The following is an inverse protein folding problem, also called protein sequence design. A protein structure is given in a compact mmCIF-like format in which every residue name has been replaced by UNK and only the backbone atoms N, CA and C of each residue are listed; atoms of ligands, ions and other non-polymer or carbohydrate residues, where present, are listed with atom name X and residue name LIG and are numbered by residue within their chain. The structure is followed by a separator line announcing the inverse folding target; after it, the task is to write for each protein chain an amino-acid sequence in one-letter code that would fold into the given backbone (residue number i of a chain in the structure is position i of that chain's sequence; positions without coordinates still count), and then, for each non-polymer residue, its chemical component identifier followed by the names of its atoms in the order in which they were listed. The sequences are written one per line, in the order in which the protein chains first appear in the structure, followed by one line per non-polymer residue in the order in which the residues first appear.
data_IF_618155381062
#
_entry.id   IF_618155381062
#
_cell.length_a   1.000
_cell.length_b   1.000
_cell.length_c   1.000
_cell.angle_alpha   90.00
_cell.angle_beta   90.00
_cell.angle_gamma   90.00
#
_symmetry.space_group_name_H-M   'P 1'
#
loop_
_entity.id
_entity.type
_entity.pdbx_description
1 polymer ?
#
# COMPACT_ATOMS: atom_id res chain seq x y z
N UNK A 1 11.05 -13.14 11.34
CA UNK A 1 9.73 -13.36 11.71
C UNK A 1 9.06 -12.32 10.47
N UNK A 2 7.64 -12.30 10.42
CA UNK A 2 6.73 -12.06 9.61
C UNK A 2 5.80 -10.69 10.71
N UNK A 3 5.99 -9.03 10.39
CA UNK A 3 5.75 -8.49 11.44
C UNK A 3 4.27 -8.51 11.63
N UNK A 4 3.62 -8.18 13.03
CA UNK A 4 2.22 -8.69 13.32
C UNK A 4 2.31 -6.88 13.70
N UNK A 5 1.23 -6.19 13.09
CA UNK A 5 0.37 -4.90 12.98
C UNK A 5 -0.29 -5.07 14.54
N UNK A 6 0.19 -4.60 15.94
CA UNK A 6 -0.29 -4.41 17.02
C UNK A 6 -2.21 -3.42 16.87
N UNK A 7 -2.77 -3.36 17.03
CA UNK A 7 -4.15 -2.28 16.67
C UNK A 7 -3.86 -1.60 17.94
N UNK A 8 -4.28 -0.14 17.11
CA UNK A 8 -4.35 0.86 18.16
C UNK A 8 -5.45 1.06 18.77
N UNK A 9 -5.93 1.59 20.13
CA UNK A 9 -7.36 1.70 20.65
C UNK A 9 -7.69 2.59 19.73
N UNK A 10 -7.71 3.40 18.98
CA UNK A 10 -8.06 4.55 18.18
C UNK A 10 -8.72 3.62 16.66
N UNK A 11 -8.31 2.51 16.04
CA UNK A 11 -8.36 2.03 15.07
C UNK A 11 -9.71 0.99 15.67
N UNK A 12 -9.53 0.59 17.09
CA UNK A 12 -10.89 -0.45 17.77
C UNK A 12 -12.12 0.35 17.76
N UNK A 13 -11.70 2.09 18.38
CA UNK A 13 -13.00 2.76 18.77
C UNK A 13 -13.72 3.32 17.61
N UNK A 14 -13.29 4.07 16.11
CA UNK A 14 -13.93 4.17 15.61
C UNK A 14 -14.64 3.48 14.32
N UNK A 15 -14.79 2.15 14.75
CA UNK A 15 -15.31 1.51 14.13
C UNK A 15 -15.27 -0.11 13.93
N UNK A 16 -14.50 -0.45 15.37
CA UNK A 16 -14.12 -1.82 15.88
C UNK A 16 -13.53 -2.44 14.40
N UNK A 17 -13.74 -3.71 13.82
CA UNK A 17 -13.30 -4.77 12.98
C UNK A 17 -13.61 -4.80 11.39
N UNK A 18 -14.90 -3.54 11.67
CA UNK A 18 -15.96 -3.72 10.09
C UNK A 18 -15.34 -3.01 8.39
N UNK A 19 -14.37 -2.15 8.69
CA UNK A 19 -12.82 -1.92 8.12
C UNK A 19 -12.35 -2.45 7.51
N UNK A 20 -11.76 -3.74 7.86
CA UNK A 20 -11.52 -4.95 7.76
C UNK A 20 -11.95 -6.10 6.94
N UNK A 21 -13.40 -5.98 7.15
CA UNK A 21 -14.15 -6.97 7.01
C UNK A 21 -14.71 -6.57 5.17
N UNK A 22 -14.18 -4.95 4.68
CA UNK A 22 -14.49 -4.93 3.41
C UNK A 22 -13.62 -4.77 2.11
N UNK A 23 -12.47 -5.99 2.94
CA UNK A 23 -11.36 -5.97 1.72
C UNK A 23 -10.29 -4.85 1.53
N UNK A 24 -10.42 -4.19 0.94
CA UNK A 24 -9.30 -2.78 1.01
C UNK A 24 -10.27 -1.61 2.17
N UNK A 25 -8.86 -1.04 2.70
CA UNK A 25 -9.28 0.05 3.84
C UNK A 25 -8.19 1.00 4.08
N UNK A 26 -8.47 2.21 4.58
CA UNK A 26 -7.06 3.30 5.17
C UNK A 26 -6.92 2.41 6.41
N UNK A 27 -5.12 2.14 6.28
CA UNK A 27 -4.86 1.85 7.73
C UNK A 27 -4.33 3.16 7.89
N UNK A 28 -3.61 3.88 7.41
CA UNK A 28 -2.98 5.07 7.97
C UNK A 28 -3.19 6.34 7.01
N UNK A 29 -3.54 7.64 7.50
CA UNK A 29 -4.28 8.58 6.86
C UNK A 29 -3.62 9.50 6.50
N UNK A 30 -3.27 10.42 5.56
CA UNK A 30 -2.75 11.54 5.75
C UNK A 30 -3.46 12.86 5.59
N UNK A 31 -3.53 14.57 5.86
CA UNK A 31 -4.33 14.91 5.13
C UNK A 31 -3.83 15.81 4.41
N UNK A 32 -5.02 15.81 3.18
CA UNK A 32 -4.78 15.97 1.63
C UNK A 32 -3.23 15.31 1.06
N UNK A 33 -3.68 13.98 1.22
CA UNK A 33 -2.63 13.19 0.31
C UNK A 33 -2.55 13.12 -1.00
N UNK A 34 -1.48 13.63 -1.39
CA UNK A 34 -0.52 13.50 -2.79
C UNK A 34 -0.37 12.30 -3.38
N UNK A 35 0.06 10.91 -2.56
CA UNK A 35 0.30 9.59 -3.21
C UNK A 35 -0.70 8.84 -2.06
N UNK A 36 -1.05 7.92 -3.03
CA UNK A 36 -2.03 6.49 -1.71
C UNK A 36 -0.26 5.14 -2.33
N UNK A 37 -0.17 4.80 -1.38
CA UNK A 37 0.52 3.68 -0.80
C UNK A 37 -0.35 2.51 -0.74
N UNK A 38 -0.40 1.62 -1.73
CA UNK A 38 -1.55 0.30 -1.53
C UNK A 38 0.15 -1.32 -0.99
N UNK A 39 -0.84 -1.87 -0.34
CA UNK A 39 -0.27 -2.83 0.25
C UNK A 39 -0.83 -4.25 0.43
N UNK A 40 -0.68 -5.15 0.49
CA UNK A 40 -1.14 -6.59 1.48
C UNK A 40 -0.47 -7.37 2.58
N UNK A 41 -0.83 -7.95 3.40
CA UNK A 41 0.05 -9.19 3.52
C UNK A 41 1.23 -8.33 4.72
N UNK A 42 2.13 -9.10 4.74
CA UNK A 42 3.64 -8.27 5.34
C UNK A 42 4.33 -6.98 5.24
N UNK A 43 3.82 -6.53 3.59
CA UNK A 43 4.57 -5.53 3.05
C UNK A 43 3.43 -4.31 3.15
N UNK A 44 2.12 -4.52 3.99
CA UNK A 44 1.76 -3.52 4.99
C UNK A 44 2.64 -3.03 5.67
N UNK A 45 3.85 -3.54 6.04
CA UNK A 45 4.60 -2.77 7.46
C UNK A 45 5.64 -1.81 6.47
N UNK A 46 6.22 -2.22 5.18
CA UNK A 46 6.96 -1.60 4.28
C UNK A 46 6.30 -0.32 3.56
N UNK A 47 4.79 -0.37 3.78
CA UNK A 47 4.09 1.23 3.00
C UNK A 47 3.51 1.99 4.76
N UNK A 48 3.75 1.63 5.64
CA UNK A 48 3.72 2.31 6.85
C UNK A 48 4.75 3.06 7.10
N UNK A 49 6.27 2.13 6.94
CA UNK A 49 7.67 2.45 6.57
C UNK A 49 8.19 3.42 5.70
N UNK A 50 7.53 3.23 4.68
CA UNK A 50 7.20 4.38 3.56
C UNK A 50 6.81 5.39 3.56
N UNK A 51 5.58 5.60 4.03
CA UNK A 51 4.53 6.84 4.71
C UNK A 51 5.77 7.66 5.37
N UNK A 52 6.06 6.99 6.02
CA UNK A 52 6.91 8.05 7.38
C UNK A 52 8.49 8.55 6.74
N UNK A 53 8.91 8.11 5.43
CA UNK A 53 10.39 8.57 4.75
C UNK A 53 9.45 9.25 4.03
N UNK A 54 8.55 9.55 3.48
CA UNK A 54 7.98 10.06 2.80
C UNK A 54 7.40 11.95 3.22
N UNK A 55 6.99 11.67 4.77
CA UNK A 55 6.71 12.32 5.71
C UNK A 55 8.14 13.75 5.82
N UNK A 56 9.28 12.87 6.17
CA UNK A 56 10.53 13.67 5.82
C UNK A 56 10.80 13.93 5.03
N UNK A 57 10.12 14.19 3.67
CA UNK A 57 10.21 14.91 2.68
C UNK A 57 9.27 15.52 2.33
N UNK A 58 8.31 15.62 3.09
CA UNK A 58 7.07 16.76 2.75
C UNK A 58 5.96 16.20 2.23
N UNK A 59 6.08 15.18 1.82
CA UNK A 59 4.84 14.32 1.30
C UNK A 59 3.77 13.72 2.03
N UNK A 60 2.97 14.21 1.51
CA UNK A 60 1.82 13.14 2.65
C UNK A 60 1.23 12.30 1.16
N UNK A 61 1.26 10.98 2.57
CA UNK A 61 0.93 9.74 1.82
C UNK A 61 -0.27 9.29 2.53
N UNK A 62 -1.26 8.54 1.44
CA UNK A 62 -2.19 7.70 2.75
C UNK A 62 -2.12 6.34 2.37
N UNK A 63 -1.83 5.15 3.45
CA UNK A 63 -1.58 4.04 3.41
C UNK A 63 -3.05 2.77 3.08
N UNK A 64 -3.37 1.89 2.35
CA UNK A 64 -4.18 1.53 2.13
C UNK A 64 -3.84 0.15 2.10
N UNK A 65 -4.23 -0.66 3.27
CA UNK A 65 -3.92 -1.92 2.81
C UNK A 65 -5.15 -2.93 2.67
N UNK A 66 -5.29 -3.64 1.48
CA UNK A 66 -5.85 -4.35 0.18
C UNK A 66 -5.92 -5.73 0.62
N UNK A 67 -6.83 -6.28 2.11
CA UNK A 67 -6.61 -7.35 2.52
C UNK A 67 -7.14 -8.90 0.97
N UNK A 68 -8.37 -8.18 0.71
CA UNK A 68 -9.26 -9.01 -0.70
C UNK A 68 -9.67 -8.29 -1.82
N UNK A 69 -9.06 -8.25 -2.55
CA UNK A 69 -9.63 -7.70 -3.88
C UNK A 69 -10.84 -8.09 -4.07
N UNK A 70 -11.42 -9.00 -4.04
CA UNK A 70 -13.01 -9.54 -4.04
C UNK A 70 -13.58 -8.65 -3.45
N UNK A 71 -13.75 -9.12 -2.09
CA UNK A 71 -14.52 -8.39 -1.11
C UNK A 71 -14.36 -6.73 -1.17
N UNK A 72 -13.34 -6.47 -1.11
CA UNK A 72 -13.50 -4.74 -1.54
C UNK A 72 -13.93 -4.41 -2.74
N UNK A 73 -14.13 -5.17 -4.35
CA UNK A 73 -14.93 -5.17 -5.44
C UNK A 73 -15.91 -5.07 -5.48
N UNK A 74 -16.60 -6.24 -4.10
CA UNK A 74 -18.46 -5.92 -3.40
C UNK A 74 -18.94 -4.99 -2.93
N UNK A 75 -17.64 -4.07 -2.36
CA UNK A 75 -18.01 -2.80 -2.45
C UNK A 75 -19.17 -1.71 -2.54
N UNK A 76 -19.41 -0.60 -2.03
CA UNK A 76 -20.05 0.65 -2.80
C UNK A 76 -19.24 1.45 -3.74
N UNK A 77 -19.24 1.87 -5.14
CA UNK A 77 -19.31 2.92 -5.31
C UNK A 77 -18.44 3.84 -4.42
N UNK A 78 -19.34 4.25 -3.78
CA UNK A 78 -18.98 5.76 -2.57
C UNK A 78 -18.12 5.12 -1.74
N UNK A 79 -17.82 3.72 -1.38
CA UNK A 79 -16.87 3.56 -0.18
C UNK A 79 -15.77 3.02 -1.06
N UNK A 80 -15.50 2.55 -2.46
CA UNK A 80 -14.24 2.38 -3.17
C UNK A 80 -13.57 3.83 -3.27
N UNK A 81 -14.67 4.35 -4.19
CA UNK A 81 -14.23 5.72 -3.63
C UNK A 81 -13.31 6.82 -2.97
N UNK A 82 -14.15 6.56 -1.56
CA UNK A 82 -13.74 7.14 -0.41
C UNK A 82 -12.32 6.75 -0.10
N UNK A 83 -11.50 5.45 -0.30
CA UNK A 83 -10.49 4.47 -0.27
C UNK A 83 -9.24 5.12 -1.28
N UNK A 84 -9.88 4.83 -2.76
CA UNK A 84 -9.08 5.26 -3.49
C UNK A 84 -10.07 5.96 -4.76
N UNK A 85 -9.80 7.45 -4.16
CA UNK A 85 -10.43 8.88 -4.62
C UNK A 85 -10.02 8.93 -6.17
N UNK A 86 -10.57 8.73 -7.43
CA UNK A 86 -10.42 8.84 -8.71
C UNK A 86 -9.76 10.17 -9.04
N UNK A 87 -9.25 11.12 -8.18
CA UNK A 87 -9.04 12.31 -8.45
C UNK A 87 -7.61 12.10 -7.87
N UNK A 88 -7.17 10.78 -6.96
CA UNK A 88 -5.87 10.56 -6.58
C UNK A 88 -4.81 9.97 -7.74
N UNK A 89 -4.18 9.70 -8.72
CA UNK A 89 -3.74 8.91 -9.17
C UNK A 89 -2.42 8.40 -9.58
N UNK A 90 -1.68 9.31 -8.38
CA UNK A 90 -0.25 9.05 -8.44
C UNK A 90 -0.68 7.48 -6.93
N UNK A 91 -0.55 6.68 -7.68
CA UNK A 91 -0.90 5.15 -6.50
C UNK A 91 0.71 4.58 -6.91
N UNK A 92 1.31 3.71 -5.40
CA UNK A 92 2.16 3.07 -5.73
C UNK A 92 1.66 1.42 -5.03
N UNK A 93 2.18 0.40 -5.40
CA UNK A 93 1.78 -1.09 -5.01
C UNK A 93 2.60 -1.09 -4.14
N UNK A 94 2.72 -2.57 -3.08
CA UNK A 94 3.96 -2.95 -3.03
C UNK A 94 3.72 -4.60 -2.34
N UNK A 95 3.65 -5.54 -2.99
CA UNK A 95 3.63 -6.84 -2.63
C UNK A 95 4.70 -7.68 -3.17
N UNK A 96 5.05 -8.60 -2.10
CA UNK A 96 6.10 -9.64 -2.60
C UNK A 96 5.14 -10.70 -3.13
N UNK A 97 4.34 -10.74 -4.63
CA UNK A 97 3.85 -11.07 -5.51
C UNK A 97 4.05 -10.58 -6.73
N UNK A 98 3.50 -11.53 -8.06
CA UNK A 98 3.48 -10.75 -9.31
C UNK A 98 2.51 -9.14 -9.19
N UNK A 99 3.10 -8.24 -10.31
CA UNK A 99 2.86 -7.07 -10.05
C UNK A 99 0.91 -6.38 -11.00
N UNK A 100 1.03 -7.88 -11.93
CA UNK A 100 0.21 -7.58 -12.80
C UNK A 100 -1.36 -7.57 -12.38
N UNK A 101 -1.76 -7.80 -10.84
CA UNK A 101 -3.13 -8.10 -10.71
C UNK A 101 -3.11 -6.46 -9.90
N UNK A 102 -1.89 -5.73 -9.37
CA UNK A 102 -2.22 -4.42 -8.96
C UNK A 102 -2.22 -3.32 -10.30
N UNK A 103 -2.45 -3.62 -11.39
CA UNK A 103 -2.93 -2.65 -12.43
C UNK A 103 -4.03 -2.06 -12.87
N UNK A 104 -4.88 -2.78 -12.27
CA UNK A 104 -6.44 -2.09 -12.01
C UNK A 104 -6.77 -1.27 -10.49
N UNK A 105 -5.62 -1.15 -9.72
CA UNK A 105 -5.89 -0.17 -8.57
C UNK A 105 -4.75 1.08 -8.68
N UNK A 106 -3.79 0.48 -9.12
CA UNK A 106 -2.46 1.57 -9.16
C UNK A 106 -2.57 2.56 -10.72
N UNK A 107 -3.97 1.85 -11.76
CA UNK A 107 -3.96 2.71 -13.05
C UNK A 107 -2.26 3.44 -13.88
N UNK A 108 -3.22 3.51 -14.75
CA UNK A 108 -2.20 3.67 -16.15
C UNK A 108 -1.35 4.66 -15.46
N UNK A 109 -0.74 5.37 -14.56
CA UNK A 109 0.26 6.46 -14.09
C UNK A 109 0.81 5.79 -12.71
N UNK A 110 0.36 4.62 -12.19
CA UNK A 110 0.86 4.37 -11.01
C UNK A 110 2.32 3.21 -11.46
N UNK A 111 2.55 3.10 -10.15
CA UNK A 111 3.91 2.32 -10.22
C UNK A 111 3.35 0.92 -9.63
N UNK A 112 3.61 -0.58 -9.72
CA UNK A 112 3.45 -1.60 -9.09
C UNK A 112 5.10 -1.54 -8.75
N UNK A 113 5.28 -2.59 -7.17
CA UNK A 113 6.16 -3.21 -6.60
C UNK A 113 6.21 -4.01 -6.11
N UNK A 114 6.91 -5.82 -6.73
CA UNK A 114 6.62 -6.86 -6.86
C UNK A 114 7.67 -7.88 -7.58
N UNK A 115 7.49 -9.18 -7.75
CA UNK A 115 8.05 -10.04 -7.81
C UNK A 115 8.02 -10.44 -9.14
N UNK A 116 8.09 -10.36 -10.69
CA UNK A 116 7.71 -11.16 -11.77
C UNK A 116 8.84 -12.27 -12.40
N UNK A 117 9.07 -12.70 -11.55
CA UNK A 117 10.08 -13.41 -11.89
C UNK A 117 10.29 -14.36 -10.90
N UNK A 118 10.79 -15.69 -11.29
CA UNK A 118 10.79 -16.64 -9.77
C UNK A 118 11.85 -16.13 -8.91
N UNK A 119 11.72 -16.87 -7.37
CA UNK A 119 12.15 -16.54 -6.45
C UNK A 119 14.19 -17.31 -6.55
N UNK A 120 14.72 -16.64 -5.50
CA UNK A 120 16.03 -17.52 -4.97
C UNK A 120 16.62 -18.12 -4.24
N UNK A 121 17.06 -18.76 -3.97
CA UNK A 121 17.56 -19.19 -2.35
C UNK A 121 18.75 -18.41 -1.56
N UNK A 122 18.14 -17.36 -0.72
CA UNK A 122 19.11 -16.76 0.09
C UNK A 122 17.75 -16.39 1.37
N UNK A 123 18.53 -16.23 2.59
CA UNK A 123 17.89 -15.46 3.55
C UNK A 123 16.74 -14.19 3.20
N UNK A 124 15.58 -14.36 3.92
CA UNK A 124 14.48 -13.76 3.52
C UNK A 124 15.05 -11.85 3.17
N UNK A 125 15.47 -11.35 4.27
CA UNK A 125 15.86 -10.32 4.32
C UNK A 125 16.69 -9.48 3.16
N UNK A 126 17.82 -10.48 2.52
CA UNK A 126 18.75 -10.34 1.47
C UNK A 126 17.79 -10.87 0.06
N UNK A 127 16.67 -11.29 -0.34
CA UNK A 127 15.56 -11.35 -0.99
C UNK A 127 15.22 -10.15 -1.20
N UNK A 128 14.31 -9.61 0.06
CA UNK A 128 13.64 -8.24 -0.25
C UNK A 128 14.11 -6.92 -0.80
N UNK A 129 15.68 -6.88 -0.23
CA UNK A 129 16.25 -6.10 -1.04
C UNK A 129 16.97 -6.74 -2.45
N UNK A 130 17.17 -7.87 -2.87
CA UNK A 130 17.87 -7.75 -3.95
C UNK A 130 16.64 -7.59 -5.10
N UNK A 131 15.59 -8.07 -4.61
CA UNK A 131 13.94 -7.74 -5.36
C UNK A 131 13.54 -6.67 -5.26
N UNK A 132 14.24 -5.58 -4.64
CA UNK A 132 13.64 -3.94 -4.43
C UNK A 132 12.32 -3.90 -3.78
N UNK A 133 12.16 -4.98 -2.72
CA UNK A 133 10.43 -5.14 -2.08
C UNK A 133 11.42 -4.43 -0.84
N UNK A 134 10.90 -2.69 -0.36
CA UNK A 134 11.63 -2.09 0.40
C UNK A 134 11.04 -0.93 0.68
N UNK A 135 10.91 -0.11 1.77
CA UNK A 135 10.49 0.96 1.78
C UNK A 135 10.46 2.10 1.48
N UNK A 136 11.84 2.27 1.07
CA UNK A 136 12.88 3.08 0.50
C UNK A 136 12.68 2.49 -0.88
N UNK A 137 11.99 2.20 -1.30
CA UNK A 137 11.90 1.37 -2.90
C UNK A 137 10.56 2.31 -3.41
N UNK A 138 9.50 1.71 -2.47
CA UNK A 138 8.30 2.89 -2.32
C UNK A 138 8.53 4.02 -2.07
N UNK A 139 8.94 4.43 -1.30
CA UNK A 139 9.18 6.03 -1.39
C UNK A 139 9.83 6.50 -2.62
N UNK A 140 10.60 6.19 -2.87
CA UNK A 140 11.37 6.52 -4.62
C UNK A 140 10.32 6.46 -5.67
N UNK A 141 9.28 5.21 -5.72
CA UNK A 141 8.43 5.03 -6.75
C UNK A 141 7.46 6.58 -6.17
N UNK A 142 7.27 6.68 -5.13
CA UNK A 142 6.20 7.34 -5.06
C UNK A 142 6.81 9.10 -5.22
N UNK A 143 7.76 9.82 -4.87
CA UNK A 143 8.13 10.89 -5.33
C UNK A 143 8.37 10.68 -7.02
N UNK A 144 8.72 9.60 -7.58
CA UNK A 144 9.35 9.70 -8.78
C UNK A 144 7.69 9.71 -9.92
N UNK A 145 6.74 9.60 -9.17
CA UNK A 145 5.31 9.86 -9.61
C UNK A 145 4.78 11.58 -9.47
N UNK A 146 5.60 11.77 -8.46
CA UNK A 146 4.62 13.25 -8.18
C UNK A 146 5.73 14.08 -8.70
N UNK A 147 6.75 13.74 -9.02
CA UNK A 147 7.85 14.58 -9.72
C UNK A 147 7.75 14.39 -11.81
N UNK A 148 6.55 13.55 -12.13
CA UNK A 148 6.08 13.98 -13.63
C UNK A 148 5.29 15.37 -13.81
#
# INVERSE_FOLDING_TARGET
DVPVLDRTAAQIINGGDEPLLRGGYIISDAVNPQVIVLASGSEVALALSAQALLAQQGISARVVSMASFEIFEQQSAEYRESVLPSSLTARVSVEAGITDPWRRYVGDHGISIGIDHYGASAAAGVLFEKFGITAEAVAQAATQLLSR
#
